data_IF_640670087785
#
_entry.id   IF_640670087785
#
_cell.length_a   1.000
_cell.length_b   1.000
_cell.length_c   1.000
_cell.angle_alpha   90.00
_cell.angle_beta   90.00
_cell.angle_gamma   90.00
#
_symmetry.space_group_name_H-M   'P 1'
#
loop_
_entity.id
_entity.type
_entity.pdbx_description
1 polymer ?
#
# COMPACT_ATOMS: atom_id res chain seq x y z
N UNK A 1 -8.87 6.24 16.01
CA UNK A 1 -10.25 5.26 16.63
C UNK A 1 -10.05 4.67 18.11
N UNK A 2 -10.65 4.96 19.01
CA UNK A 2 -10.51 4.58 20.41
C UNK A 2 -11.22 3.31 20.64
N UNK A 3 -10.22 2.38 21.26
CA UNK A 3 -10.43 1.11 21.09
C UNK A 3 -11.30 0.72 22.67
N UNK A 4 -12.53 -0.12 22.87
CA UNK A 4 -12.87 -0.26 24.30
C UNK A 4 -12.24 -1.61 24.79
N UNK A 5 -12.05 -1.10 26.07
CA UNK A 5 -11.41 -2.17 27.12
C UNK A 5 -10.14 -3.03 26.58
N UNK A 6 -9.01 -1.71 26.00
CA UNK A 6 -7.56 -2.02 25.74
C UNK A 6 -7.32 -1.25 26.38
N UNK A 7 -7.20 -0.78 27.40
CA UNK A 7 -6.13 0.21 28.21
C UNK A 7 -4.62 -0.24 28.52
N UNK A 8 -4.45 -1.74 28.21
CA UNK A 8 -3.05 -2.28 28.59
C UNK A 8 -3.20 -3.29 27.74
N UNK A 9 -3.46 -3.40 26.23
CA UNK A 9 -3.45 -3.85 25.28
C UNK A 9 -2.07 -3.88 24.43
N UNK A 10 -1.67 -2.63 24.62
CA UNK A 10 -0.36 -2.21 23.85
C UNK A 10 0.76 -2.26 24.98
N UNK A 11 2.10 -2.09 24.65
CA UNK A 11 3.35 -2.11 24.92
C UNK A 11 4.38 -1.22 23.90
N UNK A 12 5.27 -0.57 24.36
CA UNK A 12 6.03 0.17 23.65
C UNK A 12 7.47 0.07 23.73
N UNK A 13 8.27 -0.19 23.31
CA UNK A 13 10.20 -0.34 23.36
C UNK A 13 9.77 -1.66 23.19
N UNK A 14 11.33 -2.60 22.49
CA UNK A 14 11.30 -3.36 22.51
C UNK A 14 11.83 -4.23 23.80
N UNK A 15 12.19 -3.63 25.05
CA UNK A 15 12.45 -4.52 25.92
C UNK A 15 10.74 -4.92 26.81
N UNK A 16 10.24 -3.87 26.63
CA UNK A 16 8.88 -4.32 26.88
C UNK A 16 8.26 -5.02 26.04
N UNK A 17 8.08 -4.93 24.69
CA UNK A 17 8.21 -6.07 23.72
C UNK A 17 8.02 -7.58 24.20
N UNK A 18 9.48 -7.67 24.74
CA UNK A 18 10.28 -9.06 25.04
C UNK A 18 9.79 -9.60 26.19
N UNK A 19 8.89 -8.45 27.03
CA UNK A 19 8.76 -8.91 28.49
C UNK A 19 7.22 -9.46 28.40
N UNK A 20 6.68 -8.76 27.04
CA UNK A 20 4.78 -9.13 26.83
C UNK A 20 5.27 -10.41 26.56
N UNK A 21 6.06 -10.70 25.65
CA UNK A 21 6.18 -11.94 24.87
C UNK A 21 7.08 -13.29 25.87
N UNK A 22 7.51 -12.99 26.51
CA UNK A 22 7.84 -13.68 27.97
C UNK A 22 6.97 -14.22 28.61
N UNK A 23 6.20 -13.51 29.46
CA UNK A 23 5.15 -13.46 29.97
C UNK A 23 3.89 -14.48 29.51
N UNK A 24 3.60 -14.28 27.73
CA UNK A 24 2.58 -15.25 26.96
C UNK A 24 3.45 -16.36 26.84
N UNK A 25 4.64 -16.56 26.70
CA UNK A 25 5.50 -17.82 26.32
C UNK A 25 5.73 -18.75 27.79
N UNK A 26 5.61 -17.86 29.00
CA UNK A 26 5.72 -18.36 30.40
C UNK A 26 3.86 -19.10 31.09
N UNK A 27 2.98 -18.44 30.39
CA UNK A 27 2.18 -19.21 30.20
C UNK A 27 1.50 -20.41 29.53
N UNK A 28 2.19 -20.44 28.82
CA UNK A 28 1.75 -22.01 27.91
C UNK A 28 2.42 -22.83 29.02
N UNK A 29 1.62 -24.16 28.65
CA UNK A 29 2.37 -25.67 29.14
C UNK A 29 3.39 -26.47 28.36
N UNK A 30 4.45 -26.52 29.01
CA UNK A 30 5.89 -26.84 27.41
C UNK A 30 7.22 -26.90 28.18
N UNK A 31 7.56 -27.25 27.04
CA UNK A 31 9.27 -27.33 27.58
C UNK A 31 9.95 -26.32 26.15
N UNK A 32 9.18 -26.26 25.28
CA UNK A 32 9.67 -25.35 24.24
C UNK A 32 8.39 -24.32 23.44
N UNK A 33 8.41 -23.44 23.11
CA UNK A 33 7.85 -22.84 22.14
C UNK A 33 7.72 -22.35 21.53
N UNK A 34 7.38 -22.15 19.74
CA UNK A 34 7.88 -21.67 18.94
C UNK A 34 7.04 -20.24 18.86
N UNK A 35 8.05 -19.33 18.16
CA UNK A 35 7.10 -17.80 18.11
C UNK A 35 7.62 -17.43 16.65
N UNK A 36 6.49 -17.35 15.89
CA UNK A 36 6.70 -16.50 14.78
C UNK A 36 6.10 -15.43 14.71
N UNK A 37 7.15 -14.35 14.09
CA UNK A 37 7.22 -13.29 13.49
C UNK A 37 7.01 -13.38 12.27
N UNK A 38 5.36 -12.96 11.35
CA UNK A 38 5.63 -13.21 10.32
C UNK A 38 5.32 -11.90 9.39
N UNK A 39 6.21 -11.20 8.86
CA UNK A 39 5.68 -10.20 8.60
C UNK A 39 5.86 -9.63 6.88
N UNK A 40 4.87 -8.45 7.04
CA UNK A 40 4.39 -8.16 5.28
C UNK A 40 5.45 -7.99 5.08
N UNK A 41 5.70 -7.30 3.60
CA UNK A 41 6.85 -6.78 2.79
C UNK A 41 7.28 -5.76 3.02
N UNK A 42 8.09 -5.40 2.90
CA UNK A 42 9.41 -3.80 3.76
C UNK A 42 9.67 -3.48 5.15
N UNK A 43 8.96 -4.66 5.65
CA UNK A 43 9.14 -5.09 7.12
C UNK A 43 10.64 -5.25 7.19
N UNK A 44 11.25 -4.65 8.14
CA UNK A 44 12.76 -4.84 9.05
C UNK A 44 13.04 -6.06 9.45
N UNK A 45 12.63 -6.88 8.76
CA UNK A 45 12.81 -8.32 9.85
C UNK A 45 14.50 -8.80 10.13
N UNK A 46 15.32 -8.03 9.28
CA UNK A 46 16.63 -7.79 10.64
C UNK A 46 16.70 -7.15 11.87
N UNK A 47 16.42 -6.11 11.96
CA UNK A 47 16.03 -5.44 13.22
C UNK A 47 15.15 -6.52 14.27
N UNK A 48 14.26 -6.98 13.65
CA UNK A 48 13.33 -7.42 14.58
C UNK A 48 13.87 -8.85 15.15
N UNK A 49 14.70 -9.63 14.64
CA UNK A 49 15.33 -10.70 14.48
C UNK A 49 16.51 -10.72 15.54
N UNK A 50 17.28 -9.41 15.44
CA UNK A 50 18.29 -8.54 16.31
C UNK A 50 17.72 -8.49 17.71
N UNK A 51 16.97 -7.46 17.72
CA UNK A 51 16.33 -7.05 18.87
C UNK A 51 15.41 -7.76 19.75
N UNK A 52 14.78 -9.18 19.10
CA UNK A 52 13.67 -10.21 19.85
C UNK A 52 14.82 -11.10 20.13
N UNK A 53 15.73 -11.94 19.82
CA UNK A 53 16.65 -13.00 20.10
C UNK A 53 17.93 -12.57 21.08
N UNK A 54 17.95 -11.20 21.22
CA UNK A 54 19.10 -10.95 22.71
C UNK A 54 17.93 -11.10 23.64
N UNK A 55 16.70 -10.46 23.60
CA UNK A 55 15.98 -10.59 24.67
C UNK A 55 15.28 -11.71 25.08
N UNK A 56 14.67 -12.22 24.38
CA UNK A 56 14.09 -13.76 24.30
C UNK A 56 15.18 -14.70 25.20
N UNK A 57 16.52 -14.50 24.63
CA UNK A 57 17.44 -15.60 25.13
C UNK A 57 16.93 -17.08 24.62
N UNK A 58 16.69 -16.80 22.77
CA UNK A 58 16.31 -17.96 22.29
C UNK A 58 17.06 -18.85 21.98
N UNK A 59 16.89 -20.47 22.25
CA UNK A 59 17.22 -21.40 22.04
C UNK A 59 17.37 -21.78 20.52
N UNK A 60 17.14 -21.33 19.16
CA UNK A 60 17.23 -21.23 18.00
C UNK A 60 16.50 -20.02 17.56
N UNK A 61 16.71 -19.28 16.59
CA UNK A 61 16.51 -18.35 15.66
C UNK A 61 17.00 -18.95 14.11
N UNK A 62 15.67 -18.73 13.20
CA UNK A 62 15.44 -18.71 11.78
C UNK A 62 15.03 -17.47 10.89
N UNK A 63 15.21 -17.63 10.26
CA UNK A 63 14.98 -16.39 8.96
C UNK A 63 14.17 -17.78 7.94
N UNK A 64 12.70 -17.48 8.22
CA UNK A 64 12.07 -18.57 6.87
C UNK A 64 12.38 -18.03 5.57
N UNK A 65 13.07 -16.44 5.27
CA UNK A 65 13.22 -15.81 4.10
C UNK A 65 14.47 -16.68 3.16
N UNK A 66 15.52 -16.96 4.19
CA UNK A 66 16.44 -17.93 3.67
C UNK A 66 15.75 -19.37 2.94
N UNK A 67 14.72 -19.72 3.08
CA UNK A 67 14.33 -20.97 2.75
C UNK A 67 12.96 -20.38 1.09
N UNK A 68 13.25 -19.27 0.90
CA UNK A 68 13.00 -18.93 -0.29
C UNK A 68 13.82 -18.97 -1.76
N UNK A 69 13.31 -19.46 -3.05
CA UNK A 69 13.69 -19.47 -4.32
C UNK A 69 14.64 -18.73 -4.10
N UNK A 70 15.99 -18.83 -5.11
CA UNK A 70 16.79 -17.84 -5.58
C UNK A 70 15.98 -16.99 -6.42
N UNK A 71 16.90 -15.80 -6.31
CA UNK A 71 16.07 -14.15 -6.99
C UNK A 71 16.06 -14.47 -8.50
N UNK A 72 16.85 -14.91 -9.01
CA UNK A 72 16.65 -15.34 -10.28
C UNK A 72 15.81 -16.43 -10.60
N UNK A 73 15.11 -17.54 -9.77
CA UNK A 73 13.88 -18.31 -9.92
C UNK A 73 12.72 -17.29 -9.34
N UNK A 74 12.56 -16.32 -8.81
CA UNK A 74 11.38 -15.48 -8.52
C UNK A 74 11.06 -14.43 -9.42
N UNK A 75 12.30 -13.94 -10.15
CA UNK A 75 12.42 -13.17 -11.08
C UNK A 75 11.62 -13.40 -12.25
N UNK A 76 12.24 -14.31 -12.56
CA UNK A 76 11.35 -16.01 -13.70
C UNK A 76 10.19 -15.67 -13.12
N UNK A 77 9.48 -15.94 -11.96
CA UNK A 77 8.35 -16.71 -11.41
C UNK A 77 7.55 -15.43 -11.60
N UNK A 78 7.80 -14.13 -11.45
CA UNK A 78 6.98 -12.76 -11.45
C UNK A 78 6.92 -12.13 -13.05
N UNK A 79 7.89 -12.63 -13.61
CA UNK A 79 8.11 -11.44 -14.66
C UNK A 79 6.64 -12.07 -15.92
N UNK A 80 5.52 -12.67 -15.48
CA UNK A 80 4.66 -12.61 -16.58
C UNK A 80 3.54 -11.76 -16.00
N UNK A 81 4.16 -11.24 -15.02
CA UNK A 81 3.19 -10.02 -14.67
C UNK A 81 3.57 -9.10 -14.58
N UNK A 82 4.63 -7.96 -14.67
CA UNK A 82 5.51 -7.27 -15.28
C UNK A 82 5.42 -6.69 -16.40
N UNK A 83 4.51 -7.11 -17.30
CA UNK A 83 3.96 -6.69 -18.57
C UNK A 83 5.64 -6.22 -19.08
N UNK A 84 6.29 -6.85 -19.10
CA UNK A 84 7.39 -7.04 -19.87
C UNK A 84 8.23 -5.37 -19.78
N UNK A 85 8.81 -4.82 -20.97
CA UNK A 85 9.34 -3.80 -20.78
C UNK A 85 8.64 -2.57 -20.80
N UNK A 86 7.57 -2.42 -20.54
CA UNK A 86 6.61 -1.77 -20.36
C UNK A 86 6.63 -1.05 -19.14
N UNK A 87 6.90 0.63 -18.86
CA UNK A 87 7.33 0.75 -17.47
C UNK A 87 6.69 1.06 -16.50
N UNK A 88 5.27 0.70 -16.99
CA UNK A 88 4.11 1.45 -16.09
C UNK A 88 3.18 0.18 -15.57
N UNK A 89 2.74 -0.76 -16.81
CA UNK A 89 1.66 -1.59 -17.12
C UNK A 89 1.86 -3.11 -16.94
N UNK A 90 1.07 -3.62 -15.55
CA UNK A 90 1.07 -5.18 -15.50
C UNK A 90 0.14 -5.84 -15.48
N UNK A 91 -0.04 -6.97 -14.92
CA UNK A 91 -1.50 -8.07 -14.90
C UNK A 91 -1.19 -8.06 -12.98
N UNK A 92 -1.87 -8.00 -12.54
CA UNK A 92 -2.47 -8.41 -11.24
C UNK A 92 -2.30 -10.07 -11.09
N UNK A 93 -1.31 -10.24 -10.02
CA UNK A 93 -0.86 -11.50 -9.98
C UNK A 93 -1.70 -12.94 -9.21
N UNK A 94 -1.63 -13.82 -9.99
CA UNK A 94 -2.61 -14.80 -9.10
C UNK A 94 -2.06 -15.61 -8.16
N UNK A 95 -0.11 -15.45 -8.04
CA UNK A 95 0.15 -16.50 -7.37
C UNK A 95 0.30 -16.17 -5.63
N UNK A 96 0.41 -17.45 -5.29
CA UNK A 96 0.80 -17.36 -3.75
C UNK A 96 1.97 -17.38 -3.19
N UNK A 97 1.89 -16.74 -1.88
CA UNK A 97 3.07 -16.73 -1.24
C UNK A 97 4.46 -18.08 -1.27
N UNK A 98 3.20 -19.14 -1.14
CA UNK A 98 4.11 -20.37 -0.80
C UNK A 98 4.87 -20.66 -2.12
N UNK A 99 4.67 -20.08 -3.46
CA UNK A 99 5.56 -20.54 -4.42
C UNK A 99 6.57 -19.63 -4.53
N UNK A 100 6.69 -19.06 -3.92
CA UNK A 100 8.26 -18.19 -3.90
C UNK A 100 9.03 -18.84 -2.93
N UNK A 101 8.69 -20.20 -2.54
CA UNK A 101 9.21 -21.04 -1.63
C UNK A 101 9.91 -22.03 -2.18
N UNK A 102 11.36 -22.80 -1.27
CA UNK A 102 11.85 -23.96 -1.92
C UNK A 102 11.06 -24.98 -0.95
N UNK A 103 10.45 -25.94 -1.42
CA UNK A 103 9.77 -27.10 -0.37
C UNK A 103 10.80 -27.82 0.61
N UNK A 104 11.85 -27.86 -0.30
CA UNK A 104 13.04 -28.46 0.90
C UNK A 104 13.41 -27.98 1.57
N UNK A 105 13.98 -26.93 1.25
CA UNK A 105 14.40 -25.71 2.12
C UNK A 105 13.66 -25.46 3.56
N UNK A 106 12.05 -25.30 3.19
CA UNK A 106 10.99 -24.74 3.93
C UNK A 106 11.01 -26.43 5.12
N UNK A 107 11.14 -27.41 4.54
CA UNK A 107 11.32 -28.65 5.22
C UNK A 107 12.07 -28.68 5.77
N UNK A 108 13.74 -28.75 5.43
CA UNK A 108 14.94 -28.31 6.49
C UNK A 108 14.61 -27.72 7.84
N UNK A 109 14.18 -26.15 7.19
CA UNK A 109 13.47 -25.44 8.67
C UNK A 109 12.70 -25.84 9.94
N UNK A 110 11.39 -26.06 9.20
CA UNK A 110 10.85 -27.24 9.82
C UNK A 110 11.03 -28.27 10.77
N UNK A 111 12.05 -29.38 10.42
CA UNK A 111 13.00 -30.13 11.10
C UNK A 111 13.59 -29.88 11.91
N UNK A 112 14.74 -28.60 11.67
CA UNK A 112 15.62 -28.10 12.67
C UNK A 112 14.74 -27.81 13.67
N UNK A 113 13.59 -27.13 13.84
CA UNK A 113 12.82 -26.42 14.40
C UNK A 113 12.17 -27.74 15.61
N UNK A 114 12.30 -28.72 14.90
CA UNK A 114 11.36 -29.90 15.71
C UNK A 114 12.61 -30.49 16.67
N UNK A 115 13.86 -30.48 16.05
CA UNK A 115 14.95 -31.06 17.13
C UNK A 115 15.17 -30.51 17.80
N UNK A 116 14.49 -29.01 18.30
CA UNK A 116 14.62 -28.46 19.64
C UNK A 116 14.01 -28.94 20.40
N UNK A 117 14.18 -29.11 21.83
CA UNK A 117 13.55 -30.09 23.32
C UNK A 117 13.30 -28.82 24.20
N UNK A 118 13.53 -28.00 24.08
CA UNK A 118 13.33 -26.91 25.15
C UNK A 118 13.77 -25.44 24.61
N UNK A 119 13.25 -24.49 25.00
CA UNK A 119 13.33 -23.27 25.46
C UNK A 119 12.58 -22.66 24.33
N UNK A 120 12.72 -21.12 23.40
CA UNK A 120 12.04 -20.39 22.79
C UNK A 120 12.89 -20.36 21.26
N UNK A 121 12.24 -20.74 20.12
CA UNK A 121 12.33 -21.14 19.13
C UNK A 121 11.30 -19.70 18.31
N UNK A 122 12.48 -18.74 17.86
CA UNK A 122 11.95 -17.93 17.23
C UNK A 122 12.38 -17.83 15.50
N UNK A 123 10.95 -17.87 14.82
CA UNK A 123 11.12 -17.37 13.48
C UNK A 123 10.57 -16.37 12.86
N UNK A 124 11.01 -15.38 12.02
CA UNK A 124 11.04 -14.36 11.69
C UNK A 124 11.14 -14.45 9.80
N UNK A 125 10.70 -13.16 9.55
CA UNK A 125 10.44 -13.22 7.93
C UNK A 125 8.90 -13.20 7.46
N UNK A 126 9.17 -12.59 6.35
CA UNK A 126 7.58 -13.12 4.81
C UNK A 126 7.38 -14.50 5.15
N UNK A 127 6.56 -15.04 5.23
CA UNK A 127 5.94 -16.37 5.35
C UNK A 127 6.20 -16.97 6.83
N UNK A 128 6.49 -16.79 7.88
CA UNK A 128 7.08 -17.28 9.29
C UNK A 128 6.07 -18.47 9.34
N UNK A 129 4.90 -17.95 9.60
CA UNK A 129 3.91 -18.93 10.11
C UNK A 129 3.54 -20.23 8.90
N UNK A 130 4.45 -20.26 7.98
CA UNK A 130 4.63 -21.44 7.33
C UNK A 130 5.30 -22.55 8.33
N UNK A 131 5.92 -22.10 9.22
CA UNK A 131 6.33 -22.79 10.50
C UNK A 131 5.36 -23.32 11.77
N UNK A 132 4.84 -24.39 11.81
CA UNK A 132 4.22 -24.95 13.00
C UNK A 132 4.19 -24.09 14.13
N UNK A 133 3.77 -23.21 14.92
CA UNK A 133 3.86 -22.03 15.86
C UNK A 133 2.63 -22.19 16.91
N UNK A 134 3.68 -21.72 18.37
CA UNK A 134 2.66 -21.85 18.94
C UNK A 134 1.94 -20.40 19.53
N UNK A 135 2.90 -19.19 19.41
CA UNK A 135 2.58 -17.66 19.65
C UNK A 135 2.90 -17.20 17.53
N UNK A 136 1.80 -16.31 17.29
CA UNK A 136 1.47 -15.53 15.95
C UNK A 136 1.70 -14.45 16.69
N UNK A 137 3.10 -13.42 16.33
CA UNK A 137 2.98 -11.81 16.18
C UNK A 137 3.25 -11.93 14.71
N UNK A 138 2.02 -10.28 13.79
CA UNK A 138 2.11 -10.03 12.53
C UNK A 138 2.85 -9.10 12.83
N UNK A 139 4.01 -8.94 11.85
CA UNK A 139 4.63 -7.88 12.13
C UNK A 139 4.17 -6.89 10.61
N UNK A 140 3.11 -5.99 10.51
CA UNK A 140 2.72 -5.27 9.78
C UNK A 140 2.93 -3.36 9.56
N UNK A 141 2.94 -3.07 8.52
CA UNK A 141 2.70 -1.57 8.11
C UNK A 141 2.41 -0.85 7.03
N UNK A 142 2.19 0.04 6.75
CA UNK A 142 0.94 0.86 6.10
C UNK A 142 2.25 0.55 4.65
N UNK A 143 1.50 0.52 3.44
CA UNK A 143 2.25 0.53 2.11
C UNK A 143 2.51 1.79 1.77
N UNK A 144 2.14 3.03 2.34
CA UNK A 144 3.17 4.08 2.27
C UNK A 144 4.34 4.10 2.69
N UNK A 145 4.24 3.91 4.05
CA UNK A 145 5.41 3.61 4.78
C UNK A 145 6.74 2.88 4.20
N UNK A 146 6.34 1.65 3.13
CA UNK A 146 6.98 0.79 2.42
C UNK A 146 7.72 1.64 1.18
N UNK A 147 6.80 2.33 0.89
CA UNK A 147 7.35 3.59 -0.25
C UNK A 147 8.31 4.16 0.08
N UNK A 148 8.28 4.91 1.59
CA UNK A 148 9.42 5.52 1.38
C UNK A 148 10.53 4.91 2.20
N UNK A 149 10.37 3.74 2.13
CA UNK A 149 11.78 2.85 2.64
C UNK A 149 12.09 2.45 1.34
N UNK A 150 11.59 1.99 0.20
CA UNK A 150 12.19 1.94 -1.00
C UNK A 150 12.92 3.29 -1.45
N UNK A 151 11.93 4.53 -0.98
CA UNK A 151 12.87 5.54 -1.32
C UNK A 151 14.02 5.79 -0.69
N UNK A 152 14.25 5.64 0.58
CA UNK A 152 15.14 5.43 1.32
C UNK A 152 16.33 4.14 1.40
N UNK A 153 15.93 3.51 0.34
CA UNK A 153 17.23 2.40 0.05
C UNK A 153 16.86 1.12 0.81
N UNK A 154 15.54 1.10 1.98
CA UNK A 154 15.82 0.15 3.14
C UNK A 154 15.33 -0.92 3.12
N UNK A 155 14.10 -0.92 2.19
CA UNK A 155 13.58 -2.35 1.52
C UNK A 155 13.44 -2.26 0.23
N UNK A 156 13.46 -3.91 0.29
CA UNK A 156 13.75 -4.69 -1.13
C UNK A 156 12.39 -5.36 -1.20
N UNK A 157 11.95 -5.60 -2.96
CA UNK A 157 10.52 -6.57 -2.94
C UNK A 157 10.56 -7.95 -2.64
N UNK A 158 9.82 -8.47 -2.41
CA UNK A 158 9.74 -9.89 -1.38
C UNK A 158 10.81 -11.18 -2.36
N UNK A 159 11.24 -11.44 -1.38
CA UNK A 159 12.21 -12.47 -1.69
C UNK A 159 13.80 -11.95 -2.66
N UNK A 160 13.70 -10.77 -3.30
CA UNK A 160 15.00 -10.58 -4.05
C UNK A 160 15.66 -9.39 -3.59
N UNK A 161 17.00 -8.65 -4.13
CA UNK A 161 17.68 -7.84 -3.42
C UNK A 161 18.00 -6.88 -4.15
N UNK A 162 16.89 -5.94 -4.32
CA UNK A 162 16.80 -4.91 -5.19
C UNK A 162 16.46 -3.46 -4.46
N UNK A 163 17.06 -2.91 -2.93
CA UNK A 163 16.49 -2.02 -3.01
C UNK A 163 16.99 -0.55 -4.02
N UNK A 164 18.16 -0.85 -4.45
CA UNK A 164 19.32 0.29 -5.20
C UNK A 164 18.49 -0.02 -6.71
N UNK A 165 17.64 -0.52 -7.18
CA UNK A 165 16.47 -0.18 -8.04
C UNK A 165 15.92 1.45 -8.44
N UNK A 166 15.75 1.23 -9.30
CA UNK A 166 14.59 2.69 -9.63
C UNK A 166 13.03 2.19 -9.09
N UNK A 167 13.17 3.44 -8.27
CA UNK A 167 11.40 3.17 -6.85
C UNK A 167 10.34 2.53 -7.99
N UNK A 168 10.31 3.02 -9.71
CA UNK A 168 9.07 2.34 -10.12
C UNK A 168 9.19 1.13 -10.25
N UNK A 169 10.66 0.86 -10.34
CA UNK A 169 10.76 -0.75 -10.78
C UNK A 169 9.63 -2.09 -9.66
N UNK A 170 10.28 -1.13 -8.37
CA UNK A 170 9.99 -1.50 -6.89
C UNK A 170 8.61 -1.62 -6.82
N UNK A 171 8.24 -0.37 -6.82
CA UNK A 171 6.31 -0.20 -6.80
C UNK A 171 5.74 -1.11 -8.32
N UNK A 172 6.14 -1.07 -8.72
CA UNK A 172 4.93 -1.95 -10.29
C UNK A 172 5.45 -3.21 -9.48
N UNK A 173 6.41 -4.00 -9.03
CA UNK A 173 6.13 -5.07 -8.75
C UNK A 173 5.34 -5.57 -7.68
N UNK A 174 5.67 -4.27 -6.63
CA UNK A 174 5.16 -4.08 -5.50
C UNK A 174 3.31 -4.41 -5.32
N UNK A 175 3.05 -3.39 -6.37
CA UNK A 175 1.82 -3.25 -6.61
C UNK A 175 0.97 -4.66 -7.11
N UNK A 176 1.65 -5.18 -8.19
CA UNK A 176 1.51 -6.54 -9.52
C UNK A 176 1.62 -7.25 -8.72
N UNK A 177 2.61 -7.66 -7.78
CA UNK A 177 2.83 -9.25 -7.00
C UNK A 177 2.93 -8.88 -5.88
N UNK A 178 3.80 -8.48 -5.37
CA UNK A 178 4.33 -8.75 -3.50
C UNK A 178 2.96 -8.24 -2.56
N UNK A 179 2.22 -7.41 -3.06
CA UNK A 179 0.56 -6.72 -1.99
C UNK A 179 0.14 -8.08 -2.13
N UNK A 180 -0.65 -8.11 -3.76
CA UNK A 180 -1.25 -9.34 -3.98
C UNK A 180 -0.86 -11.15 -2.94
N UNK A 181 0.28 -11.17 -3.01
CA UNK A 181 0.56 -12.21 -2.71
C UNK A 181 0.76 -12.54 -1.10
N UNK A 182 1.14 -10.92 -0.56
CA UNK A 182 1.50 -11.18 1.10
C UNK A 182 0.02 -10.92 1.91
N UNK A 183 -1.35 -10.00 0.63
CA UNK A 183 -2.53 -9.70 1.69
C UNK A 183 -3.10 -11.17 1.44
N UNK A 184 -2.99 -11.70 0.42
CA UNK A 184 -4.28 -13.49 0.20
C UNK A 184 -3.10 -14.37 1.26
N UNK A 185 -1.85 -14.18 1.82
CA UNK A 185 -0.93 -14.86 3.01
C UNK A 185 -2.04 -14.25 4.32
N UNK A 186 -1.98 -13.28 4.24
CA UNK A 186 -2.56 -12.53 5.56
C UNK A 186 -3.55 -12.64 5.78
N UNK A 187 -4.45 -12.25 4.76
CA UNK A 187 -5.77 -12.27 5.19
C UNK A 187 -6.43 -13.95 6.54
N UNK A 188 -6.34 -15.10 6.00
CA UNK A 188 -6.65 -15.73 6.83
C UNK A 188 -5.94 -15.84 8.54
N UNK A 189 -4.95 -15.53 8.31
CA UNK A 189 -4.07 -14.85 9.60
C UNK A 189 -4.09 -13.97 10.60
N UNK A 190 -5.32 -12.64 10.60
CA UNK A 190 -5.79 -11.99 11.32
C UNK A 190 -6.59 -12.52 12.73
N UNK A 191 -7.35 -13.79 11.91
CA UNK A 191 -8.12 -14.34 13.21
C UNK A 191 -7.82 -15.22 13.93
N UNK A 192 -5.99 -15.29 13.75
CA UNK A 192 -5.06 -15.86 14.68
C UNK A 192 -3.96 -15.27 15.04
N UNK A 193 -3.76 -14.13 15.10
CA UNK A 193 -2.93 -13.26 15.87
C UNK A 193 -3.10 -13.36 16.95
N UNK A 194 -2.15 -13.55 17.73
CA UNK A 194 -2.05 -13.08 19.71
C UNK A 194 -1.18 -11.51 19.31
N UNK A 195 -0.56 -11.29 18.37
CA UNK A 195 -0.19 -9.48 18.63
C UNK A 195 -0.10 -9.31 17.11
N UNK A 196 -0.07 -7.87 17.21
CA UNK A 196 0.37 -7.19 15.97
C UNK A 196 1.36 -6.46 16.45
N UNK A 197 2.17 -6.66 14.99
CA UNK A 197 4.05 -5.65 15.97
C UNK A 197 3.96 -4.32 14.73
N UNK A 198 3.74 -3.45 15.36
CA UNK A 198 3.78 -1.55 14.67
C UNK A 198 5.23 -1.15 14.63
N UNK A 199 5.88 -1.24 13.62
CA UNK A 199 7.42 -0.73 13.22
C UNK A 199 7.53 0.52 12.57
N UNK A 200 6.23 0.64 11.75
CA UNK A 200 6.18 1.92 11.37
C UNK A 200 6.86 2.97 11.62
N UNK A 201 7.07 3.56 12.74
CA UNK A 201 7.94 4.76 13.31
C UNK A 201 9.06 3.45 14.17
N UNK A 202 10.73 3.36 13.02
CA UNK A 202 11.53 2.53 13.96
C UNK A 202 11.48 2.45 15.20
N UNK A 203 12.37 3.68 15.90
CA UNK A 203 12.90 3.73 17.36
C UNK A 203 11.36 3.99 18.27
N UNK A 204 10.19 3.86 18.03
CA UNK A 204 8.82 3.53 18.89
C UNK A 204 8.49 1.87 18.68
N UNK A 205 8.47 0.94 18.57
CA UNK A 205 8.19 0.04 17.95
C UNK A 205 6.69 -0.25 19.64
N UNK A 206 5.97 -0.73 18.83
CA UNK A 206 4.66 -1.32 19.36
C UNK A 206 4.12 -2.50 19.31
N UNK A 207 3.80 -3.27 20.49
CA UNK A 207 3.30 -4.35 20.10
C UNK A 207 1.85 -4.31 20.80
N UNK A 208 0.74 -4.50 20.16
CA UNK A 208 -0.52 -4.73 20.71
C UNK A 208 -0.96 -5.91 20.86
N UNK A 209 -2.09 -6.58 21.55
CA UNK A 209 -3.14 -7.51 21.86
C UNK A 209 -3.54 -8.13 20.36
N UNK A 210 -3.58 -8.91 19.87
CA UNK A 210 -4.06 -9.07 18.64
C UNK A 210 -5.81 -9.32 18.55
N UNK A 211 -6.35 -9.52 20.25
CA UNK A 211 -7.82 -9.35 20.12
C UNK A 211 -8.42 -8.29 20.10
N UNK A 212 -7.46 -6.69 20.70
CA UNK A 212 -7.33 -5.59 21.11
C UNK A 212 -7.59 -4.89 19.32
N UNK A 213 -6.82 -5.69 18.56
CA UNK A 213 -6.84 -5.13 17.26
C UNK A 213 -7.90 -5.43 16.27
N UNK A 214 -8.64 -6.69 16.69
CA UNK A 214 -9.91 -7.37 15.97
C UNK A 214 -11.00 -6.24 16.51
N UNK A 215 -11.11 -6.08 17.80
CA UNK A 215 -11.66 -5.23 18.06
C UNK A 215 -12.02 -3.73 17.98
N UNK A 216 -10.51 -3.25 17.53
CA UNK A 216 -10.49 -2.01 17.16
C UNK A 216 -11.01 -1.73 15.60
N UNK A 217 -10.73 -3.18 14.71
CA UNK A 217 -11.31 -3.06 13.24
C UNK A 217 -12.52 -3.50 13.62
N UNK A 218 -13.11 -4.60 14.21
CA UNK A 218 -14.74 -4.08 14.04
C UNK A 218 -15.24 -2.98 14.64
N UNK A 219 -14.85 -2.34 15.55
CA UNK A 219 -15.60 -1.18 15.48
C UNK A 219 -15.73 0.05 14.47
N UNK A 220 -14.42 -0.18 13.89
CA UNK A 220 -14.09 0.83 13.28
C UNK A 220 -15.40 0.58 11.90
N UNK A 221 -15.50 -0.65 11.44
CA UNK A 221 -16.36 -0.81 11.04
C UNK A 221 -17.87 -0.24 10.84
N UNK A 222 -17.97 -0.20 12.32
CA UNK A 222 -19.79 0.09 12.84
C UNK A 222 -19.79 1.61 13.01
N UNK A 223 -19.35 2.44 12.80
CA UNK A 223 -19.08 3.72 13.22
C UNK A 223 -18.22 4.92 11.97
N UNK A 224 -18.45 5.73 11.94
CA UNK A 224 -17.67 7.19 11.27
C UNK A 224 -16.15 7.28 11.88
N UNK A 225 -15.24 6.59 10.83
CA UNK A 225 -13.75 6.72 10.92
C UNK A 225 -12.99 7.65 9.73
N UNK A 226 -11.65 8.10 10.07
CA UNK A 226 -11.02 8.77 9.04
C UNK A 226 -9.57 7.90 8.95
N UNK A 227 -9.07 7.57 7.76
CA UNK A 227 -7.86 6.70 7.63
C UNK A 227 -6.84 8.13 7.93
N UNK A 228 -5.53 7.41 7.95
CA UNK A 228 -4.15 8.72 8.34
C UNK A 228 -4.07 9.14 6.23
N UNK A 229 -4.39 10.06 6.07
CA UNK A 229 -4.07 10.86 4.61
C UNK A 229 -2.54 10.72 4.53
N UNK A 230 -2.06 10.94 3.36
CA UNK A 230 -0.74 11.01 2.83
C UNK A 230 -0.17 12.25 2.11
N UNK A 231 0.58 12.68 2.31
CA UNK A 231 1.13 13.65 1.00
C UNK A 231 2.01 13.67 0.22
N UNK A 232 2.00 13.79 -0.79
CA UNK A 232 3.56 13.39 -1.44
C UNK A 232 3.62 14.85 -2.88
N UNK A 233 5.13 14.93 -2.61
CA UNK A 233 5.59 16.06 -3.71
C UNK A 233 5.56 15.83 -5.05
N UNK A 234 4.87 16.19 -6.12
CA UNK A 234 5.32 16.05 -7.46
C UNK A 234 5.64 17.13 -8.35
N UNK A 235 6.20 17.23 -9.78
CA UNK A 235 6.92 17.55 -10.46
C UNK A 235 5.78 19.02 -10.36
N UNK A 236 4.37 18.86 -10.38
CA UNK A 236 3.81 20.18 -11.24
C UNK A 236 2.73 20.32 -9.53
N UNK A 237 3.23 19.90 -8.73
CA UNK A 237 2.41 20.04 -7.03
C UNK A 237 2.40 21.93 -6.95
N UNK A 238 1.22 21.89 -6.79
CA UNK A 238 1.57 23.66 -5.96
C UNK A 238 1.18 23.69 -4.27
N UNK A 239 0.98 24.98 -3.90
CA UNK A 239 1.47 25.44 -2.31
C UNK A 239 0.06 25.53 -1.44
N UNK A 240 -1.15 25.44 -2.14
CA UNK A 240 -2.50 25.27 -1.40
C UNK A 240 -2.29 24.62 -0.05
N UNK A 241 -2.40 23.21 -0.67
CA UNK A 241 -1.78 22.02 1.15
C UNK A 241 -1.18 22.52 1.93
N UNK A 242 0.42 23.13 1.90
CA UNK A 242 1.28 23.82 2.67
C UNK A 242 0.25 24.82 3.52
N UNK A 243 -0.65 25.57 2.79
CA UNK A 243 -0.99 26.42 3.49
C UNK A 243 -2.38 26.58 4.32
N UNK A 244 -3.13 25.10 3.66
CA UNK A 244 -4.45 24.57 4.80
C UNK A 244 -3.94 23.32 5.37
N UNK A 245 -3.40 22.80 5.02
CA UNK A 245 -2.99 21.05 5.89
C UNK A 245 -1.69 20.84 6.85
N UNK A 246 -1.33 22.17 7.46
CA UNK A 246 -0.39 21.90 8.34
C UNK A 246 0.90 21.49 8.21
N UNK A 247 1.16 21.54 6.80
CA UNK A 247 2.18 20.62 5.95
C UNK A 247 3.88 21.41 6.41
N UNK A 248 4.44 20.64 6.25
CA UNK A 248 6.60 21.22 6.21
C UNK A 248 6.50 21.80 4.80
N UNK A 249 6.63 23.30 5.62
CA UNK A 249 7.15 24.29 4.94
C UNK A 249 8.04 24.44 3.33
N UNK A 250 9.04 23.46 4.03
CA UNK A 250 10.52 23.53 3.48
C UNK A 250 10.35 22.38 2.17
N UNK A 251 9.44 22.15 2.42
CA UNK A 251 9.19 20.76 1.27
C UNK A 251 8.55 21.79 -0.34
N UNK A 252 9.09 21.76 -1.11
CA UNK A 252 9.50 22.51 -2.76
C UNK A 252 7.77 22.61 -3.28
N UNK A 253 7.00 21.47 -2.98
CA UNK A 253 5.24 21.59 -3.24
C UNK A 253 4.68 19.77 -2.57
N UNK A 254 3.53 20.31 -2.73
CA UNK A 254 2.92 18.99 -2.40
C UNK A 254 2.05 19.13 -3.44
N UNK A 255 2.06 17.86 -4.30
CA UNK A 255 0.99 17.85 -5.70
C UNK A 255 -0.41 17.24 -5.19
N UNK A 256 -0.32 16.18 -4.72
CA UNK A 256 -1.26 15.14 -4.21
C UNK A 256 -1.20 14.78 -2.51
N UNK A 257 -2.65 14.59 -2.16
CA UNK A 257 -2.68 13.83 -0.71
C UNK A 257 -3.76 12.74 -1.32
N UNK A 258 -3.44 11.38 -0.75
CA UNK A 258 -4.37 10.44 -0.37
C UNK A 258 -4.72 10.19 0.83
N UNK A 259 -6.56 10.62 0.57
CA UNK A 259 -7.41 10.84 1.97
C UNK A 259 -8.78 9.48 1.42
N UNK A 260 -8.20 8.57 1.92
CA UNK A 260 -9.21 7.19 1.86
C UNK A 260 -9.23 6.34 0.27
N UNK A 261 -7.95 5.67 0.60
CA UNK A 261 -7.37 4.71 -0.04
C UNK A 261 -6.79 3.72 0.67
N UNK A 262 -7.77 2.42 1.35
CA UNK A 262 -7.08 1.88 2.43
C UNK A 262 -6.37 1.50 2.29
N UNK A 263 -5.99 0.47 0.28
CA UNK A 263 -4.85 0.02 0.26
C UNK A 263 -3.66 1.23 0.41
N UNK A 264 -3.18 1.58 0.49
CA UNK A 264 -2.22 2.31 1.16
C UNK A 264 -2.23 3.39 2.65
N UNK A 265 -3.54 3.55 2.30
CA UNK A 265 -3.64 4.42 4.16
C UNK A 265 -2.77 3.79 5.31
N UNK A 266 -2.99 4.25 6.54
CA UNK A 266 -3.34 2.99 7.43
C UNK A 266 -4.30 4.07 8.36
N UNK A 267 -4.67 2.90 9.66
CA UNK A 267 -5.27 2.88 10.89
C UNK A 267 -4.96 3.35 12.18
N UNK A 268 -5.13 4.69 12.70
CA UNK A 268 -5.04 4.57 14.33
C UNK A 268 -6.05 4.01 15.05
N UNK A 269 -5.09 3.34 15.62
CA UNK A 269 -5.97 2.57 17.02
C UNK A 269 -5.54 2.73 18.56
N UNK A 270 -6.45 3.70 19.12
CA UNK A 270 -5.84 4.06 20.80
C UNK A 270 -6.88 3.12 21.29
N UNK A 271 -5.05 2.96 21.97
CA UNK A 271 -5.45 1.41 23.34
C UNK A 271 -4.89 1.98 24.53
N UNK A 272 -5.62 2.42 25.80
CA UNK A 272 -5.23 3.07 26.48
C UNK A 272 -4.66 4.65 26.34
N UNK A 273 -3.10 4.81 26.70
CA UNK A 273 -2.21 5.90 26.01
C UNK A 273 -1.25 5.48 24.92
N UNK A 274 -1.29 4.90 24.69
CA UNK A 274 -0.99 4.35 23.29
C UNK A 274 -1.74 4.25 21.91
N UNK A 275 -1.25 4.80 20.83
CA UNK A 275 -1.62 4.18 19.58
C UNK A 275 -0.94 3.58 18.85
N UNK A 276 -1.30 2.26 18.47
CA UNK A 276 -0.86 1.17 17.00
C UNK A 276 -1.32 2.11 15.77
N UNK A 277 -0.40 1.59 14.99
CA UNK A 277 -0.40 2.21 13.55
C UNK A 277 -0.63 1.03 12.63
N UNK A 278 -1.43 0.31 11.68
CA UNK A 278 -1.82 -0.28 10.90
C UNK A 278 -2.28 -0.04 9.45
N UNK A 279 -1.89 -0.82 8.72
CA UNK A 279 -2.69 -0.83 7.50
C UNK A 279 -4.40 -0.61 7.31
N UNK A 280 -4.39 0.72 6.46
CA UNK A 280 -6.23 0.35 6.51
C UNK A 280 -6.75 -0.38 5.67
N UNK A 281 -6.16 -1.49 5.14
CA UNK A 281 -6.24 -2.64 4.64
C UNK A 281 -7.02 -3.81 5.21
N UNK A 282 -6.02 -3.90 6.28
CA UNK A 282 -6.26 -4.76 7.89
C UNK A 282 -7.96 -4.89 7.47
N UNK A 283 -8.40 -3.64 8.08
CA UNK A 283 -9.99 -3.45 8.22
C UNK A 283 -11.09 -4.03 7.00
N UNK A 284 -10.22 -3.70 5.23
CA UNK A 284 -10.94 -4.73 4.28
C UNK A 284 -10.96 -5.88 4.35
N UNK A 285 -9.81 -6.85 4.38
CA UNK A 285 -9.11 -8.01 4.82
C UNK A 285 -10.56 -9.10 6.19
N UNK A 286 -10.67 -8.04 6.92
CA UNK A 286 -10.80 -8.54 8.46
C UNK A 286 -12.55 -8.29 8.69
N UNK A 287 -13.13 -7.00 8.20
CA UNK A 287 -14.33 -6.67 8.09
C UNK A 287 -15.15 -6.59 6.50
N UNK A 288 -14.72 -6.82 5.64
CA UNK A 288 -15.38 -6.77 4.08
C UNK A 288 -17.27 -6.63 4.39
N UNK A 289 -18.01 -7.41 4.90
CA UNK A 289 -19.05 -7.48 4.62
C UNK A 289 -19.56 -6.31 5.80
N UNK A 290 -19.04 -5.87 6.64
CA UNK A 290 -19.55 -5.10 7.91
C UNK A 290 -18.90 -4.05 7.15
N UNK A 291 -17.86 -3.43 6.34
CA UNK A 291 -17.57 -1.87 5.87
C UNK A 291 -18.34 -2.15 4.64
N UNK A 292 -18.16 -2.67 3.64
CA UNK A 292 -18.30 -2.40 2.31
C UNK A 292 -20.36 -2.90 2.00
N UNK A 293 -20.56 -3.72 2.89
CA UNK A 293 -22.14 -4.18 2.44
C UNK A 293 -21.96 -5.39 1.21
N UNK A 294 -23.34 -6.10 1.62
CA UNK A 294 -23.20 -7.16 0.55
C UNK A 294 -23.34 -7.35 -0.95
N UNK A 295 -23.52 -5.98 -1.13
CA UNK A 295 -23.60 -5.37 -2.83
C UNK A 295 -22.37 -5.15 -3.15
N UNK A 296 -21.77 -4.58 -2.71
CA UNK A 296 -20.31 -3.82 -3.01
C UNK A 296 -18.92 -5.02 -2.78
N UNK A 297 -19.34 -6.04 -1.45
CA UNK A 297 -18.07 -7.13 -1.47
C UNK A 297 -18.50 -8.47 -2.39
N UNK A 298 -20.15 -8.62 -2.82
CA UNK A 298 -20.06 -9.65 -3.99
C UNK A 298 -19.55 -9.31 -5.47
N UNK A 299 -19.44 -7.93 -5.33
CA UNK A 299 -18.84 -7.46 -6.33
C UNK A 299 -16.94 -7.64 -6.56
N UNK A 300 -16.50 -6.81 -5.83
CA UNK A 300 -15.08 -6.84 -5.34
C UNK A 300 -14.52 -7.14 -4.40
N UNK A 301 -15.05 -8.19 -3.85
CA UNK A 301 -14.40 -9.05 -2.83
C UNK A 301 -13.91 -8.28 -1.71
N UNK A 302 -12.86 -8.08 -1.59
CA UNK A 302 -12.02 -6.94 -0.12
C UNK A 302 -11.34 -6.12 -1.16
N UNK A 303 -12.13 -4.94 -2.03
CA UNK A 303 -11.07 -4.17 -2.46
C UNK A 303 -12.40 -2.78 -2.24
N UNK A 304 -11.60 -1.58 -1.82
CA UNK A 304 -12.47 -0.77 -1.48
C UNK A 304 -12.76 0.02 -2.78
N UNK A 305 -14.38 0.44 -2.49
CA UNK A 305 -14.84 1.11 -4.08
C UNK A 305 -14.55 2.14 -4.67
N UNK A 306 -14.32 3.46 -3.70
CA UNK A 306 -14.03 4.80 -3.89
C UNK A 306 -12.89 5.34 -3.45
N UNK A 307 -12.04 6.07 -4.29
CA UNK A 307 -11.03 6.84 -3.07
C UNK A 307 -11.49 8.41 -3.37
N UNK A 308 -10.46 8.86 -2.41
CA UNK A 308 -10.89 10.35 -2.63
C UNK A 308 -8.94 11.15 -2.27
N UNK A 309 -8.96 12.04 -3.72
CA UNK A 309 -7.42 12.60 -3.66
C UNK A 309 -7.38 14.10 -3.54
N UNK A 310 -6.66 14.37 -3.48
CA UNK A 310 -6.64 16.36 -3.82
C UNK A 310 -5.22 16.32 -4.66
N UNK A 311 -5.55 17.03 -5.61
CA UNK A 311 -5.09 17.28 -6.60
C UNK A 311 -4.58 18.97 -6.45
N UNK A 312 -3.59 19.49 -6.08
CA UNK A 312 -2.98 20.73 -5.97
C UNK A 312 -2.10 20.98 -7.00
N UNK A 313 -2.79 22.27 -7.59
CA UNK A 313 -2.19 22.66 -8.81
C UNK A 313 -1.83 24.18 -8.92
N UNK A 314 -2.27 24.64 -7.43
CA UNK A 314 -2.23 25.99 -7.27
C UNK A 314 -0.86 27.04 -7.39
N UNK A 315 -0.54 27.74 -7.77
CA UNK A 315 1.26 27.96 -7.78
C UNK A 315 1.82 26.91 -8.49
N UNK A 316 1.38 25.57 -9.10
CA UNK A 316 1.91 24.65 -9.62
C UNK A 316 1.75 24.61 -11.49
N UNK A 317 1.68 23.51 -12.05
CA UNK A 317 1.19 23.45 -13.58
C UNK A 317 0.11 22.33 -13.61
N UNK A 318 -0.07 22.28 -14.85
CA UNK A 318 -1.23 21.17 -15.43
C UNK A 318 -0.37 20.19 -15.24
N UNK A 319 -1.67 19.45 -14.63
CA UNK A 319 -1.41 17.51 -14.51
C UNK A 319 -1.22 17.17 -15.76
N UNK A 320 -0.54 15.86 -15.82
CA UNK A 320 -0.70 15.12 -17.03
C UNK A 320 -1.70 14.77 -17.65
N UNK A 321 -1.55 14.44 -19.06
CA UNK A 321 -2.58 14.27 -20.00
C UNK A 321 -3.11 12.88 -20.07
N UNK A 322 -4.30 12.59 -19.57
CA UNK A 322 -4.60 11.02 -19.13
C UNK A 322 -6.05 11.01 -19.87
N UNK A 323 -6.22 9.96 -19.77
CA UNK A 323 -7.44 8.69 -20.21
C UNK A 323 -7.73 7.32 -19.66
N UNK A 324 -8.59 7.44 -19.13
CA UNK A 324 -9.02 6.07 -18.37
C UNK A 324 -9.38 4.82 -19.36
N UNK A 325 -9.16 3.58 -19.37
CA UNK A 325 -9.85 3.12 -20.05
C UNK A 325 -10.83 2.04 -20.06
N UNK A 326 -11.61 1.84 -21.28
CA UNK A 326 -13.08 1.78 -20.98
C UNK A 326 -13.15 0.03 -20.44
N UNK A 327 -13.77 -0.30 -19.40
CA UNK A 327 -14.08 -1.64 -18.87
C UNK A 327 -13.71 -2.94 -19.51
N UNK A 328 -13.74 -2.86 -20.79
CA UNK A 328 -13.84 -4.03 -21.68
C UNK A 328 -12.23 -4.27 -22.31
N UNK A 329 -11.87 -2.64 -22.39
CA UNK A 329 -10.47 -2.67 -22.39
C UNK A 329 -9.12 -3.21 -21.47
N UNK A 330 -9.48 -2.52 -20.25
CA UNK A 330 -9.05 -3.18 -19.09
C UNK A 330 -8.90 -4.74 -18.94
N UNK A 331 -10.21 -4.91 -18.79
CA UNK A 331 -10.13 -6.56 -18.84
C UNK A 331 -9.69 -7.36 -19.65
N UNK A 332 -9.50 -7.08 -21.17
CA UNK A 332 -8.68 -7.84 -22.35
C UNK A 332 -7.21 -7.38 -22.03
N UNK A 333 -6.93 -6.24 -21.84
CA UNK A 333 -5.46 -5.81 -21.92
C UNK A 333 -4.95 -6.04 -20.86
N UNK A 334 -5.17 -6.08 -19.59
CA UNK A 334 -4.56 -6.28 -18.14
C UNK A 334 -4.96 -6.85 -17.23
N UNK A 335 -6.50 -7.35 -17.60
CA UNK A 335 -7.20 -8.51 -16.90
C UNK A 335 -7.99 -8.11 -15.57
N UNK A 336 -7.76 -6.69 -15.36
CA UNK A 336 -8.75 -6.60 -14.43
C UNK A 336 -10.07 -6.53 -14.61
N UNK A 337 -11.26 -6.35 -13.75
CA UNK A 337 -12.64 -6.38 -13.92
C UNK A 337 -13.27 -4.63 -13.53
N UNK A 338 -12.42 -3.66 -13.26
CA UNK A 338 -13.08 -2.51 -13.31
C UNK A 338 -12.30 -1.26 -13.87
N UNK A 339 -13.13 -0.12 -14.22
CA UNK A 339 -12.24 1.01 -14.43
C UNK A 339 -12.54 2.32 -13.69
N UNK A 340 -11.26 3.19 -14.50
CA UNK A 340 -11.70 4.37 -12.90
C UNK A 340 -12.71 5.40 -14.09
N UNK A 341 -13.87 5.54 -13.71
CA UNK A 341 -15.10 6.47 -13.59
C UNK A 341 -14.25 7.82 -12.19
N UNK A 342 -13.97 8.84 -13.01
CA UNK A 342 -13.49 9.69 -11.88
C UNK A 342 -14.42 11.01 -11.66
N UNK A 343 -14.67 11.87 -11.29
CA UNK A 343 -15.26 13.51 -11.09
C UNK A 343 -14.20 14.83 -9.97
N UNK A 344 -13.56 15.67 -10.71
CA UNK A 344 -13.13 16.60 -9.75
C UNK A 344 -14.42 17.37 -9.27
N UNK A 345 -14.35 17.92 -8.04
CA UNK A 345 -14.75 18.91 -7.68
C UNK A 345 -13.69 19.65 -7.16
N UNK A 346 -13.75 20.71 -8.01
CA UNK A 346 -13.26 22.69 -7.23
C UNK A 346 -13.30 22.83 -5.86
N UNK A 347 -12.12 22.24 -5.21
CA UNK A 347 -12.29 22.65 -3.70
C UNK A 347 -11.71 24.01 -3.98
N UNK A 348 -10.54 24.65 -4.43
CA UNK A 348 -10.28 25.94 -4.59
C UNK A 348 -10.31 25.83 -6.06
N UNK A 349 -10.28 27.17 -7.00
CA UNK A 349 -9.66 27.40 -7.77
C UNK A 349 -9.17 29.04 -8.06
N UNK A 350 -7.91 29.42 -8.83
CA UNK A 350 -7.79 30.55 -9.10
C UNK A 350 -8.41 30.90 -10.20
N UNK A 351 -8.06 32.23 -10.84
CA UNK A 351 -8.77 33.31 -12.20
C UNK A 351 -8.69 32.24 -13.04
N UNK A 352 -7.69 31.72 -13.59
CA UNK A 352 -7.15 31.42 -14.70
C UNK A 352 -7.41 29.46 -14.71
N UNK A 353 -7.86 29.17 -13.58
CA UNK A 353 -8.06 27.77 -13.52
C UNK A 353 -9.04 27.01 -14.72
N UNK A 354 -9.06 25.57 -15.03
CA UNK A 354 -9.28 25.32 -16.12
C UNK A 354 -9.27 23.43 -15.72
N UNK A 355 -10.25 22.72 -16.56
CA UNK A 355 -10.22 21.74 -16.73
C UNK A 355 -10.71 21.33 -18.25
N UNK A 356 -9.21 20.57 -18.92
CA UNK A 356 -9.47 19.77 -20.02
C UNK A 356 -10.00 18.48 -19.89
N UNK A 357 -11.60 18.71 -20.83
CA UNK A 357 -12.10 17.73 -20.75
C UNK A 357 -12.80 17.19 -22.07
N UNK A 358 -12.15 15.87 -22.35
CA UNK A 358 -13.16 15.74 -23.88
C UNK A 358 -12.29 16.28 -24.86
N UNK A 359 -12.00 15.42 -26.18
CA UNK A 359 -11.50 15.84 -27.24
C UNK A 359 -12.23 17.33 -28.29
N UNK A 360 -11.81 18.19 -28.82
CA UNK A 360 -12.59 18.95 -29.72
C UNK A 360 -12.68 18.60 -31.00
N UNK A 361 -14.14 18.72 -31.55
CA UNK A 361 -14.86 18.01 -32.84
C UNK A 361 -13.69 18.03 -34.09
N UNK A 362 -13.43 17.23 -34.66
CA UNK A 362 -12.58 17.35 -36.01
C UNK A 362 -11.10 17.18 -35.76
N UNK A 363 -10.90 16.91 -34.55
CA UNK A 363 -8.95 16.70 -34.58
C UNK A 363 -8.75 15.41 -35.44
N UNK A 364 -7.54 15.58 -35.97
CA UNK A 364 -7.22 14.17 -36.59
C UNK A 364 -6.35 13.14 -35.05
N UNK A 365 -6.54 12.13 -34.81
CA UNK A 365 -6.08 11.24 -33.98
C UNK A 365 -4.76 10.73 -34.25
N UNK A 366 -4.19 10.67 -35.34
CA UNK A 366 -3.04 10.15 -36.05
C UNK A 366 -2.19 11.31 -35.37
N UNK A 367 -2.30 12.56 -35.97
CA UNK A 367 -1.48 13.98 -35.80
C UNK A 367 -1.43 13.91 -34.06
N UNK A 368 -2.72 13.81 -33.26
CA UNK A 368 -2.68 13.89 -31.91
C UNK A 368 -1.52 12.93 -31.19
N UNK A 369 -1.80 11.68 -31.76
CA UNK A 369 -0.56 10.30 -31.30
C UNK A 369 1.08 10.95 -31.65
N UNK A 370 1.08 11.34 -32.51
CA UNK A 370 2.65 11.77 -33.20
C UNK A 370 2.55 12.98 -32.43
N UNK A 371 2.07 13.71 -31.92
CA UNK A 371 2.39 15.16 -31.33
C UNK A 371 2.44 14.41 -29.67
N UNK A 372 2.04 13.37 -29.18
CA UNK A 372 1.91 13.23 -27.83
C UNK A 372 3.76 12.19 -27.71
N UNK A 373 3.60 11.48 -28.59
CA UNK A 373 5.03 10.40 -29.02
C UNK A 373 6.01 11.40 -28.75
N UNK A 374 6.31 12.47 -29.78
CA UNK A 374 7.29 13.53 -29.96
C UNK A 374 7.13 14.19 -28.09
N UNK A 375 6.33 14.30 -27.71
CA UNK A 375 6.58 14.94 -26.43
C UNK A 375 7.44 14.12 -25.35
N UNK A 376 6.77 12.72 -25.38
CA UNK A 376 7.22 11.90 -24.59
C UNK A 376 8.88 11.56 -25.25
N UNK A 377 9.19 11.64 -26.37
CA UNK A 377 10.44 11.92 -26.93
C UNK A 377 11.61 12.78 -26.12
N UNK A 378 10.93 13.67 -25.74
CA UNK A 378 11.70 14.66 -25.57
C UNK A 378 11.68 16.12 -26.64
N UNK A 379 11.02 15.95 -27.58
CA UNK A 379 10.21 16.81 -28.19
C UNK A 379 9.36 18.30 -27.88
N UNK A 380 8.70 19.04 -28.54
CA UNK A 380 7.71 19.92 -28.13
C UNK A 380 7.05 19.50 -26.87
N UNK A 381 6.55 20.60 -26.16
CA UNK A 381 5.58 20.07 -25.24
C UNK A 381 4.37 19.98 -26.01
N UNK A 382 3.59 18.82 -25.56
CA UNK A 382 1.96 18.64 -26.27
C UNK A 382 1.06 19.28 -26.06
N UNK A 383 0.83 19.73 -26.78
CA UNK A 383 -0.37 21.12 -26.95
C UNK A 383 -1.78 20.86 -26.97
N UNK A 384 -2.52 20.38 -25.66
CA UNK A 384 -3.53 20.14 -24.93
C UNK A 384 -4.69 20.71 -25.59
N UNK A 385 -4.41 22.59 -25.79
CA UNK A 385 -5.27 23.20 -26.20
C UNK A 385 -5.63 23.55 -27.85
N UNK A 386 -4.75 22.51 -28.82
CA UNK A 386 -4.96 22.28 -30.01
C UNK A 386 -5.76 20.97 -30.14
N UNK A 387 -6.11 20.27 -29.37
CA UNK A 387 -7.24 19.28 -28.96
C UNK A 387 -7.91 18.69 -28.40
N UNK A 388 -8.19 19.50 -26.75
CA UNK A 388 -9.05 19.24 -26.26
C UNK A 388 -9.70 20.58 -25.50
N UNK A 389 -10.90 20.40 -25.31
CA UNK A 389 -11.97 21.43 -24.75
C UNK A 389 -11.35 21.76 -23.65
N UNK A 390 -10.62 23.02 -22.97
CA UNK A 390 -10.25 23.56 -22.16
C UNK A 390 -11.80 24.27 -21.41
N UNK A 391 -12.41 24.12 -20.48
CA UNK A 391 -13.14 24.69 -19.39
C UNK A 391 -12.96 25.36 -18.71
N UNK A 392 -13.04 26.28 -18.70
CA UNK A 392 -12.90 27.10 -17.31
C UNK A 392 -13.56 26.94 -15.98
N UNK A 393 -12.84 27.04 -15.28
CA UNK A 393 -13.04 26.31 -14.00
C UNK A 393 -13.13 27.33 -12.40
N UNK A 394 -14.49 26.84 -11.64
CA UNK A 394 -14.42 27.92 -10.64
C UNK A 394 -14.38 27.67 -9.20
N UNK A 395 -14.59 27.78 -8.37
CA UNK A 395 -14.24 26.94 -6.92
C UNK A 395 -16.30 26.49 -6.39
N UNK A 396 -15.78 25.65 -6.18
CA UNK A 396 -17.50 24.73 -6.12
C UNK A 396 -18.04 23.82 -7.66
N UNK A 397 -17.20 24.13 -8.80
CA UNK A 397 -17.66 23.44 -9.61
C UNK A 397 -17.31 22.12 -9.88
N UNK A 398 -17.89 21.01 -10.51
CA UNK A 398 -18.11 19.82 -10.52
C UNK A 398 -18.14 19.03 -12.14
N UNK A 399 -16.49 18.45 -12.47
CA UNK A 399 -16.74 17.87 -13.46
C UNK A 399 -16.89 16.30 -13.65
N UNK A 400 -17.67 15.59 -14.32
CA UNK A 400 -18.05 14.52 -13.99
C UNK A 400 -17.11 13.66 -15.83
N UNK A 401 -16.24 12.80 -15.26
CA UNK A 401 -15.14 12.41 -16.14
C UNK A 401 -15.49 10.68 -16.31
N UNK A 402 -16.37 10.29 -17.23
CA UNK A 402 -16.20 8.97 -17.49
C UNK A 402 -14.93 8.33 -18.17
N UNK A 403 -15.01 6.84 -17.92
CA UNK A 403 -13.93 6.04 -18.63
C UNK A 403 -13.70 6.30 -20.22
N UNK A 404 -12.44 6.60 -20.49
CA UNK A 404 -12.56 6.43 -22.18
C UNK A 404 -12.88 8.29 -22.11
N UNK A 405 -12.81 8.85 -21.25
CA UNK A 405 -12.94 10.50 -21.66
C UNK A 405 -11.45 11.05 -20.97
N UNK A 406 -11.07 11.75 -22.36
CA UNK A 406 -9.64 12.08 -22.12
C UNK A 406 -9.68 13.51 -21.56
N UNK A 407 -8.95 13.91 -20.47
CA UNK A 407 -8.59 15.01 -19.22
C UNK A 407 -7.81 15.38 -18.77
N UNK A 408 -7.61 16.35 -18.15
CA UNK A 408 -6.29 16.91 -17.19
C UNK A 408 -6.87 18.28 -16.72
N UNK A 409 -6.85 18.35 -15.68
CA UNK A 409 -6.86 19.40 -14.38
C UNK A 409 -5.81 20.40 -14.73
N UNK A 410 -5.70 21.94 -15.10
CA UNK A 410 -4.57 22.84 -15.56
C UNK A 410 -4.77 23.20 -13.89
N UNK A 411 -3.76 24.48 -14.02
CA UNK A 411 -3.10 24.30 -13.14
C UNK A 411 -3.81 25.51 -12.19
N UNK A 412 -3.89 26.25 -10.94
CA UNK A 412 -4.38 27.22 -10.54
C UNK A 412 -5.86 26.65 -9.80
N UNK A 413 -5.63 25.03 -9.95
CA UNK A 413 -6.62 24.08 -9.07
C UNK A 413 -6.50 23.79 -7.86
N UNK A 414 -7.13 23.43 -6.88
CA UNK A 414 -7.01 22.27 -5.85
C UNK A 414 -8.42 21.66 -5.91
N UNK A 415 -8.59 20.96 -6.32
CA UNK A 415 -9.62 19.50 -6.61
C UNK A 415 -9.29 18.12 -5.76
N UNK A 416 -11.14 18.19 -5.25
CA UNK A 416 -11.00 16.68 -4.80
C UNK A 416 -11.65 15.58 -5.99
N UNK A 417 -10.71 14.90 -6.01
CA UNK A 417 -10.85 13.63 -6.83
C UNK A 417 -11.74 12.56 -6.45
N UNK A 418 -12.92 12.31 -6.54
CA UNK A 418 -13.48 11.49 -5.97
C UNK A 418 -13.66 10.14 -7.48
N UNK A 419 -13.25 9.45 -7.69
CA UNK A 419 -13.10 8.27 -8.65
C UNK A 419 -13.19 6.59 -7.75
N UNK A 420 -13.84 5.80 -8.49
CA UNK A 420 -14.14 4.71 -8.45
C UNK A 420 -13.26 3.76 -8.06
N UNK A 421 -12.83 2.74 -7.58
CA UNK A 421 -11.26 2.17 -7.28
C UNK A 421 -11.69 1.05 -7.19
N UNK A 422 -10.29 0.19 -7.77
CA UNK A 422 -9.90 -1.55 -6.99
C UNK A 422 -8.64 -1.06 -7.30
N UNK A 423 -7.79 -0.20 -7.63
CA UNK A 423 -5.75 -0.23 -7.82
C UNK A 423 -5.81 1.00 -8.81
N UNK A 424 -4.90 2.16 -8.54
CA UNK A 424 -4.42 3.03 -9.33
C UNK A 424 -3.57 2.38 -10.43
N UNK A 425 -3.92 2.10 -11.66
CA UNK A 425 -3.26 1.41 -12.31
C UNK A 425 -2.37 1.86 -13.03
N UNK A 426 -2.35 3.36 -13.04
CA UNK A 426 -1.98 4.38 -13.71
C UNK A 426 -0.78 5.14 -13.09
N UNK A 427 -1.13 5.03 -11.47
CA UNK A 427 -0.08 5.69 -11.02
C UNK A 427 1.34 5.90 -11.08
N UNK A 428 2.12 4.52 -11.46
CA UNK A 428 3.35 4.73 -12.15
C UNK A 428 3.92 5.53 -12.68
N UNK A 429 2.92 5.85 -14.11
CA UNK A 429 3.27 6.78 -15.05
C UNK A 429 2.61 8.07 -14.71
N UNK A 430 2.00 8.26 -13.12
CA UNK A 430 1.76 9.76 -13.09
C UNK A 430 2.94 10.09 -12.31
N UNK A 431 3.85 9.40 -11.88
CA UNK A 431 5.03 9.73 -10.94
C UNK A 431 6.19 9.90 -12.42
N UNK A 432 6.06 9.81 -13.08
CA UNK A 432 7.03 10.03 -14.45
C UNK A 432 6.74 11.12 -14.86
N UNK A 433 6.23 12.17 -14.53
CA UNK A 433 6.02 13.25 -14.70
C UNK A 433 6.28 13.91 -16.54
N UNK A 434 5.46 12.46 -17.23
CA UNK A 434 5.59 12.79 -18.62
C UNK A 434 4.11 12.94 -19.08
#
# INVERSE_FOLDING_TARGET
>A
MAVPDSKDAVVKGWDAIADRLRDTISRRDGNKTVVAIDCYTGVDVGTISRELRSRLKVAMAGNVEEAMKTPEAIDSLVAPFLGGDDPVFGFLSGLTLAEFFDAEKVERLRRQVAKVESGIVLIVGCGASMVEHDVLVYADMPRWEGQLRYRRGEADNLGVKNRSADIKVQYKRAFFVDWRVCDRWKKPLISSWDFLLDTTIANEPKLADGDAVRRGLSVSAHRPFRVVPFFDPAPRGGQWMKQFCDLDRDQSNFGWCFDCVPEENSLLLSMGDQTIELPAMDLVLDQPVSLLGDAVHGRSEAAFPIRFDFLDTIGGGNLSFQVHPLTEYIQNTFGMHYTQDESYYMLDAGPDACVYLGLKDGIDPDQMIADLESAQAGGAAFDADRYANCIPAKKHDHFLIPAGTVHCSGAESMVLEISRYDDDYSRPASESGT
#
